data_IF_567823953024
#
_entry.id   IF_567823953024
#
_cell.length_a   1.000
_cell.length_b   1.000
_cell.length_c   1.000
_cell.angle_alpha   90.00
_cell.angle_beta   90.00
_cell.angle_gamma   90.00
#
_symmetry.space_group_name_H-M   'P 1'
#
loop_
_entity.id
_entity.type
_entity.pdbx_description
1 polymer ?
#
# COMPACT_ATOMS: atom_id res chain seq x y z
N UNK A 1 12.71 13.29 -6.47
CA UNK A 1 12.98 11.36 -6.19
C UNK A 1 13.66 11.56 -4.77
N UNK A 2 14.06 13.06 -3.89
CA UNK A 2 14.24 12.24 -2.26
C UNK A 2 12.69 12.32 -1.75
N UNK A 3 11.79 13.07 -1.91
CA UNK A 3 10.36 12.91 -1.66
C UNK A 3 9.95 11.29 -2.07
N UNK A 4 10.02 10.94 -3.32
CA UNK A 4 9.25 9.80 -3.47
C UNK A 4 10.15 8.80 -2.64
N UNK A 5 11.08 8.73 -2.33
CA UNK A 5 11.91 7.71 -1.74
C UNK A 5 11.22 7.64 -0.04
N UNK A 6 11.30 8.81 0.33
CA UNK A 6 10.87 8.94 2.01
C UNK A 6 9.35 8.43 2.03
N UNK A 7 8.58 9.12 1.09
CA UNK A 7 6.94 8.40 0.95
C UNK A 7 7.14 6.65 0.82
N UNK A 8 7.49 6.02 0.09
CA UNK A 8 7.77 5.02 -0.13
C UNK A 8 8.69 4.02 1.42
N UNK A 9 9.13 5.21 1.68
CA UNK A 9 9.79 4.22 3.04
C UNK A 9 8.82 4.89 4.07
N UNK A 10 8.07 5.47 4.15
CA UNK A 10 6.49 5.12 5.02
C UNK A 10 6.26 4.35 5.06
N UNK A 11 5.58 4.33 3.52
CA UNK A 11 5.00 3.26 2.95
C UNK A 11 5.39 2.21 3.47
N UNK A 12 6.74 1.28 3.39
CA UNK A 12 7.34 0.50 4.03
C UNK A 12 6.91 -0.10 5.53
N UNK A 13 7.12 1.16 6.56
CA UNK A 13 7.05 0.93 7.58
C UNK A 13 5.69 0.64 7.87
N UNK A 14 4.77 1.33 7.36
CA UNK A 14 3.48 1.34 8.19
C UNK A 14 2.85 -0.26 7.25
N UNK A 15 3.65 -0.83 6.24
CA UNK A 15 3.21 -2.37 5.65
C UNK A 15 3.74 -3.01 6.92
N UNK A 16 5.04 -2.95 7.28
CA UNK A 16 5.52 -3.70 7.77
C UNK A 16 4.86 -3.91 9.31
N UNK A 17 4.09 -2.71 10.01
CA UNK A 17 3.44 -2.59 10.85
C UNK A 17 2.18 -3.10 11.06
N UNK A 18 1.70 -3.10 9.57
CA UNK A 18 0.01 -3.80 9.42
C UNK A 18 0.38 -5.06 9.38
N UNK A 19 1.39 -5.56 8.74
CA UNK A 19 1.72 -7.31 8.89
C UNK A 19 1.53 -7.65 10.29
N UNK A 20 2.54 -7.47 11.26
CA UNK A 20 3.01 -7.36 12.63
C UNK A 20 1.44 -7.64 13.59
N UNK A 21 0.76 -6.65 13.31
CA UNK A 21 -0.76 -6.35 13.73
C UNK A 21 -1.70 -7.60 13.91
N UNK A 22 -1.38 -8.45 12.70
CA UNK A 22 -2.46 -9.48 11.77
C UNK A 22 -1.31 -10.87 11.92
N UNK A 23 0.16 -10.61 12.34
CA UNK A 23 0.79 -11.61 12.18
C UNK A 23 0.46 -13.29 12.84
N UNK A 24 -0.38 -13.08 13.98
CA UNK A 24 -0.33 -14.43 15.27
C UNK A 24 -2.49 -14.43 14.99
N UNK A 25 -2.81 -14.43 13.77
CA UNK A 25 -4.27 -14.22 13.39
C UNK A 25 -4.25 -15.41 12.56
N UNK A 26 -5.16 -16.67 13.16
CA UNK A 26 -5.54 -17.73 12.55
C UNK A 26 -6.57 -17.88 11.52
N UNK A 27 -7.32 -16.18 11.76
CA UNK A 27 -9.00 -16.25 10.94
C UNK A 27 -8.34 -16.46 9.21
N UNK A 28 -9.04 -16.81 8.40
CA UNK A 28 -9.19 -16.66 6.82
C UNK A 28 -8.29 -15.63 5.96
N UNK A 29 -9.29 -14.72 6.65
CA UNK A 29 -9.36 -13.50 6.04
C UNK A 29 -8.17 -12.50 6.37
N UNK A 30 -8.00 -12.89 7.66
CA UNK A 30 -6.53 -11.99 8.17
C UNK A 30 -5.30 -12.50 7.45
N UNK A 31 -5.10 -14.29 7.24
CA UNK A 31 -4.13 -14.48 6.54
C UNK A 31 -4.07 -14.51 4.69
N UNK A 32 -5.26 -13.81 4.70
CA UNK A 32 -5.45 -13.29 3.03
C UNK A 32 -4.90 -12.17 3.26
N UNK A 33 -5.43 -11.18 3.95
CA UNK A 33 -4.54 -10.19 4.04
C UNK A 33 -3.15 -10.00 4.27
N UNK A 34 -2.68 -10.71 5.36
CA UNK A 34 -1.24 -10.68 5.40
C UNK A 34 -0.70 -11.37 3.78
N UNK A 35 -1.12 -12.17 3.17
CA UNK A 35 -0.92 -12.60 2.13
C UNK A 35 -0.62 -10.84 1.00
N UNK A 36 -1.52 -10.32 0.89
CA UNK A 36 -1.69 -9.37 -0.09
C UNK A 36 -0.35 -8.16 0.44
N UNK A 37 -0.13 -7.93 2.09
CA UNK A 37 -0.17 -6.65 2.70
C UNK A 37 1.88 -6.79 2.71
N UNK A 38 2.13 -8.84 2.68
CA UNK A 38 3.16 -9.13 2.26
C UNK A 38 3.71 -8.79 0.94
N UNK A 39 3.23 -8.95 -0.14
CA UNK A 39 3.20 -8.96 -1.62
C UNK A 39 3.60 -7.69 -1.90
N UNK A 40 2.79 -6.82 -1.19
CA UNK A 40 2.94 -5.53 -1.54
C UNK A 40 4.08 -5.34 -0.94
N UNK A 41 4.76 -4.69 -0.04
CA UNK A 41 5.67 -4.90 0.65
C UNK A 41 7.49 -5.55 -0.29
N UNK A 42 7.13 -6.45 -0.52
CA UNK A 42 8.34 -7.23 -1.52
C UNK A 42 8.33 -5.95 -2.56
N UNK A 43 7.22 -5.65 -2.94
CA UNK A 43 7.26 -4.78 -4.58
C UNK A 43 7.68 -3.48 -3.85
N UNK A 44 7.51 -2.87 -2.59
CA UNK A 44 7.82 -1.56 -1.95
C UNK A 44 9.66 -1.39 -2.00
N UNK A 45 9.94 -3.13 -1.28
CA UNK A 45 10.93 -2.55 -1.33
C UNK A 45 12.60 -3.09 -2.67
N UNK A 46 11.53 -3.71 -3.63
CA UNK A 46 12.02 -3.59 -5.13
C UNK A 46 12.39 -2.32 -5.97
N UNK A 47 10.85 -1.62 -5.52
CA UNK A 47 10.81 -0.01 -5.85
C UNK A 47 12.01 1.07 -5.21
N UNK A 48 12.44 0.36 -4.02
CA UNK A 48 13.60 1.05 -3.65
C UNK A 48 14.55 1.56 -4.14
N UNK A 49 14.90 -0.27 -4.29
CA UNK A 49 15.86 -0.31 -5.26
C UNK A 49 16.25 0.48 -6.53
N UNK A 50 15.25 0.36 -7.20
CA UNK A 50 15.41 0.69 -8.39
C UNK A 50 14.95 2.51 -8.68
N UNK A 51 14.53 3.24 -7.12
CA UNK A 51 14.59 4.85 -6.81
C UNK A 51 15.89 5.07 -6.78
N UNK A 52 16.85 4.12 -5.76
CA UNK A 52 18.44 4.13 -5.57
C UNK A 52 19.53 4.36 -6.42
N UNK A 53 19.14 3.93 -8.12
CA UNK A 53 19.78 4.24 -8.81
C UNK A 53 19.90 5.64 -9.14
N UNK A 54 21.10 5.72 -10.01
CA UNK A 54 20.59 6.95 -10.53
C UNK A 54 20.43 6.80 -12.25
N UNK A 55 19.52 7.81 -12.09
CA UNK A 55 18.56 7.70 -13.85
C UNK A 55 17.57 6.80 -13.49
N UNK A 56 16.77 6.59 -12.45
CA UNK A 56 15.85 5.85 -12.28
C UNK A 56 14.65 6.13 -13.61
N UNK A 57 14.19 4.86 -14.16
CA UNK A 57 13.34 5.20 -15.73
C UNK A 57 11.91 4.51 -14.53
N UNK A 58 10.70 5.31 -15.00
CA UNK A 58 9.51 4.79 -14.54
C UNK A 58 9.62 3.69 -15.56
N UNK A 59 9.53 3.30 -16.55
CA UNK A 59 9.19 1.49 -17.51
C UNK A 59 10.09 0.63 -16.76
N UNK A 60 10.99 0.95 -15.23
CA UNK A 60 11.75 -0.42 -14.87
C UNK A 60 10.87 -0.61 -13.47
N UNK A 61 9.90 0.58 -13.12
CA UNK A 61 9.46 0.57 -11.85
C UNK A 61 7.71 0.09 -12.02
N UNK A 62 7.67 0.22 -13.56
CA UNK A 62 5.95 0.17 -13.93
C UNK A 62 5.49 -0.85 -13.35
N UNK A 63 5.81 -2.04 -13.26
CA UNK A 63 5.37 -3.49 -13.05
C UNK A 63 5.46 -3.49 -11.10
N UNK A 64 6.20 -2.96 -10.53
CA UNK A 64 5.87 -2.81 -9.09
C UNK A 64 5.25 -1.82 -8.59
N UNK A 65 4.96 -0.34 -9.28
CA UNK A 65 4.11 0.66 -9.08
C UNK A 65 2.78 0.11 -9.26
N UNK A 66 2.44 -0.76 -10.31
CA UNK A 66 1.12 -1.11 -10.99
C UNK A 66 0.59 -2.26 -9.63
N UNK A 67 1.42 -3.22 -9.19
CA UNK A 67 1.09 -4.47 -7.60
C UNK A 67 0.97 -3.87 -6.99
N UNK A 68 1.48 -2.53 -6.18
CA UNK A 68 1.60 -1.49 -5.24
C UNK A 68 0.31 -1.44 -4.85
N UNK A 69 -0.32 -0.41 -5.65
CA UNK A 69 -1.73 0.06 -6.02
C UNK A 69 -2.67 -0.99 -5.87
N UNK A 70 -2.51 -1.93 -7.08
CA UNK A 70 -3.67 -3.06 -6.94
C UNK A 70 -3.67 -4.07 -5.52
N UNK A 71 -2.86 -4.06 -4.97
CA UNK A 71 -2.93 -4.89 -3.83
C UNK A 71 -3.10 -3.98 -2.38
N UNK A 72 -3.10 -2.60 -2.36
CA UNK A 72 -3.79 -1.61 -1.83
C UNK A 72 -5.02 -1.59 -2.01
N UNK A 73 -5.79 -1.58 -3.00
CA UNK A 73 -7.09 -1.89 -3.75
C UNK A 73 -8.00 -3.28 -3.26
N UNK A 74 -7.27 -4.20 -3.13
CA UNK A 74 -7.44 -5.67 -2.38
C UNK A 74 -7.43 -5.51 -0.78
N UNK A 75 -6.30 -4.76 -0.51
CA UNK A 75 -6.38 -4.93 1.16
C UNK A 75 -7.35 -4.43 2.08
N UNK A 76 -7.69 -3.06 1.26
CA UNK A 76 -9.02 -1.95 2.32
C UNK A 76 -9.81 -2.58 2.31
N UNK A 77 -10.53 -3.82 0.63
CA UNK A 77 -12.29 -4.34 1.64
C UNK A 77 -11.98 -5.24 2.04
N UNK A 78 -10.49 -5.97 2.23
CA UNK A 78 -10.19 -7.22 2.97
C UNK A 78 -9.93 -7.02 4.23
N UNK A 79 -8.98 -6.13 4.78
CA UNK A 79 -9.29 -5.30 5.83
C UNK A 79 -10.93 -4.75 6.45
N UNK A 80 -11.87 -4.14 5.84
CA UNK A 80 -13.31 -4.18 6.35
C UNK A 80 -13.75 -5.60 6.29
N UNK A 81 -13.62 -6.22 5.34
CA UNK A 81 -14.53 -7.75 6.00
C UNK A 81 -13.48 -8.62 7.04
N UNK A 82 -12.13 -8.62 7.59
CA UNK A 82 -11.95 -9.04 8.43
C UNK A 82 -12.23 -8.09 9.67
N UNK A 83 -12.46 -7.04 9.52
CA UNK A 83 -13.10 -6.00 10.98
C UNK A 83 -14.33 -6.28 11.58
N UNK A 84 -14.97 -6.27 10.15
CA UNK A 84 -16.30 -7.07 10.32
C UNK A 84 -16.67 -8.19 11.17
N UNK A 85 -15.66 -9.19 10.47
CA UNK A 85 -15.64 -10.78 11.27
C UNK A 85 -15.31 -10.73 12.59
N UNK A 86 -14.35 -9.86 13.21
CA UNK A 86 -13.72 -9.61 14.47
C UNK A 86 -15.05 -9.21 15.29
N UNK A 87 -15.42 -7.87 15.07
CA UNK A 87 -17.00 -7.48 15.23
C UNK A 87 -17.85 -8.30 15.23
N UNK A 88 -18.51 -8.97 14.83
CA UNK A 88 -19.75 -9.64 14.78
C UNK A 88 -19.81 -10.99 15.50
N UNK A 89 -18.43 -11.35 15.67
CA UNK A 89 -18.37 -12.88 15.81
C UNK A 89 -17.76 -12.69 17.51
N UNK A 90 -17.04 -11.65 17.58
CA UNK A 90 -16.14 -10.94 18.82
C UNK A 90 -14.94 -12.06 19.15
N UNK A 91 -14.90 -11.99 17.76
CA UNK A 91 -13.08 -12.74 17.86
C UNK A 91 -11.93 -11.89 18.98
N UNK A 92 -11.12 -12.14 19.21
CA UNK A 92 -9.93 -11.86 20.30
C UNK A 92 -9.05 -10.64 19.65
N UNK A 93 -9.34 -10.61 18.27
CA UNK A 93 -8.72 -9.41 17.50
C UNK A 93 -8.75 -7.65 17.57
N UNK A 94 -9.77 -7.48 18.42
CA UNK A 94 -10.57 -6.17 18.36
C UNK A 94 -9.45 -5.08 18.78
N UNK A 95 -8.46 -5.14 19.65
CA UNK A 95 -7.22 -4.47 19.42
C UNK A 95 -6.56 -4.38 18.19
N UNK A 96 -6.06 -5.49 17.41
CA UNK A 96 -5.23 -5.54 16.49
C UNK A 96 -5.81 -4.17 14.91
N UNK A 97 -7.73 -4.53 15.32
CA UNK A 97 -7.90 -4.29 14.40
C UNK A 97 -8.26 -2.22 14.25
N UNK A 98 -8.17 -2.02 16.23
CA UNK A 98 -8.41 -0.72 16.04
C UNK A 98 -7.08 -0.08 15.57
N UNK A 99 -5.77 -0.98 15.85
CA UNK A 99 -4.64 -0.39 15.58
C UNK A 99 -4.56 0.03 13.50
N UNK A 100 -4.79 -1.08 13.13
CA UNK A 100 -5.09 -1.37 11.87
C UNK A 100 -5.69 -0.18 11.08
N UNK A 101 -6.74 0.49 11.47
CA UNK A 101 -7.66 1.10 10.81
C UNK A 101 -7.34 2.43 10.87
N UNK A 102 -6.11 3.28 11.41
CA UNK A 102 -5.47 4.58 11.39
C UNK A 102 -4.02 4.31 10.29
N UNK A 103 -3.59 3.21 10.35
CA UNK A 103 -2.50 2.60 9.63
C UNK A 103 -3.13 2.43 7.92
N UNK A 104 -4.37 1.51 7.79
CA UNK A 104 -4.82 1.98 6.48
C UNK A 104 -5.35 3.62 5.49
N UNK A 105 -5.63 4.00 6.83
CA UNK A 105 -5.75 5.17 6.07
C UNK A 105 -4.32 6.36 5.79
N UNK A 106 -2.94 5.90 6.86
CA UNK A 106 -2.23 6.26 6.40
C UNK A 106 -1.69 6.08 5.50
N UNK A 107 -1.22 4.54 5.10
CA UNK A 107 -0.84 3.89 3.90
C UNK A 107 -1.71 4.49 2.49
N UNK A 108 -2.57 4.44 2.87
CA UNK A 108 -3.45 5.17 1.47
C UNK A 108 -3.38 6.86 1.08
N UNK A 109 -3.08 7.66 2.10
CA UNK A 109 -2.45 9.00 1.82
C UNK A 109 -1.48 8.99 1.60
N UNK A 110 -0.12 8.20 2.36
CA UNK A 110 0.94 8.12 1.24
C UNK A 110 1.02 7.33 -0.21
N UNK A 111 0.31 6.29 -0.69
CA UNK A 111 0.08 6.38 -1.87
C UNK A 111 -0.69 7.23 -3.02
N UNK A 112 -1.29 8.23 -2.12
CA UNK A 112 -1.96 8.97 -3.19
C UNK A 112 -0.99 10.46 -3.34
N UNK A 113 -0.05 10.67 -1.86
CA UNK A 113 0.61 11.70 -2.03
C UNK A 113 2.21 11.25 -3.45
N UNK A 114 2.24 9.94 -3.02
CA UNK A 114 2.97 9.35 -3.86
C UNK A 114 2.93 9.13 -5.52
N UNK A 115 1.77 9.05 -5.47
CA UNK A 115 0.96 9.12 -7.26
C UNK A 115 1.14 10.80 -7.79
N UNK A 116 0.92 11.74 -6.82
CA UNK A 116 0.89 13.31 -7.28
C UNK A 116 2.47 13.17 -7.28
N UNK A 117 3.14 13.08 -6.49
CA UNK A 117 4.85 13.34 -6.81
C UNK A 117 5.41 12.19 -8.34
N UNK A 118 4.38 11.61 -8.49
CA UNK A 118 4.99 10.59 -9.97
C UNK A 118 4.58 11.45 -11.06
N UNK A 119 3.51 11.72 -10.78
CA UNK A 119 2.99 12.51 -11.61
C UNK A 119 3.84 13.77 -12.40
N UNK A 120 4.31 14.72 -10.91
CA UNK A 120 5.25 15.56 -11.20
C UNK A 120 6.43 15.23 -11.74
N UNK A 121 7.08 13.72 -11.28
CA UNK A 121 8.40 13.48 -12.04
C UNK A 121 8.46 13.04 -12.82
N UNK A 122 7.33 12.57 -14.17
CA UNK A 122 7.28 11.55 -14.81
C UNK A 122 6.56 12.09 -16.18
N UNK A 123 5.13 12.80 -15.18
CA UNK A 123 3.55 13.20 -16.28
C UNK A 123 2.97 12.14 -16.00
N UNK A 124 1.90 12.94 -16.24
CA UNK A 124 0.15 12.63 -16.12
C UNK A 124 0.04 11.49 -16.97
N UNK A 125 0.74 11.61 -18.27
CA UNK A 125 0.65 10.88 -19.44
C UNK A 125 1.01 9.49 -19.76
N UNK A 126 2.31 9.16 -18.49
CA UNK A 126 2.88 7.92 -18.55
C UNK A 126 2.53 7.24 -17.52
N UNK A 127 1.93 8.07 -16.35
CA UNK A 127 1.63 7.26 -14.74
C UNK A 127 -0.35 6.73 -15.14
N UNK A 128 -0.46 7.36 -15.88
CA UNK A 128 -2.21 7.30 -15.60
C UNK A 128 -2.77 5.50 -15.96
N UNK A 129 -1.90 5.10 -16.63
CA UNK A 129 -1.72 3.36 -16.82
C UNK A 129 -1.40 2.54 -15.76
N UNK A 130 -0.73 3.11 -15.03
CA UNK A 130 0.23 2.60 -13.60
C UNK A 130 -0.93 2.90 -12.53
N UNK A 131 -1.34 4.05 -11.82
CA UNK A 131 -1.68 4.22 -10.86
C UNK A 131 -3.04 4.69 -11.49
N UNK A 132 -4.22 3.77 -10.61
CA UNK A 132 -5.70 4.01 -10.71
C UNK A 132 -5.98 5.43 -10.54
N UNK A 133 -7.26 5.68 -11.27
CA UNK A 133 -7.74 7.07 -11.14
C UNK A 133 -8.28 7.45 -9.88
N UNK A 134 -8.47 6.81 -8.76
CA UNK A 134 -8.89 7.39 -7.53
C UNK A 134 -7.61 7.68 -6.56
N UNK A 135 -6.54 7.75 -6.70
CA UNK A 135 -5.19 8.14 -6.44
C UNK A 135 -5.20 9.66 -6.70
N UNK A 136 -5.34 9.68 -8.36
CA UNK A 136 -5.08 10.81 -9.22
C UNK A 136 -6.01 12.26 -8.55
N UNK A 137 -6.00 13.33 -7.77
CA UNK A 137 -6.47 14.17 -7.57
C UNK A 137 -6.35 14.99 -8.80
N UNK A 138 -6.00 15.39 -9.57
CA UNK A 138 -6.06 16.24 -11.09
C UNK A 138 -7.22 15.83 -11.84
N UNK A 139 -8.08 14.14 -11.61
CA UNK A 139 -9.10 13.82 -12.32
C UNK A 139 -10.30 14.32 -11.61
N UNK A 140 -10.18 14.57 -10.05
CA UNK A 140 -11.62 15.05 -9.55
C UNK A 140 -11.56 16.69 -10.12
#
# INVERSE_FOLDING_TARGET
>A
MLQLKELYSDLQNQTEKAIKEIENSDHSIAILLQTILREQLEMIKKLMLELSNDGAELKNMTEFLTIIYHDNEIANPTFRAWKRAVEWMSLPYLESVRNLEPLFQEIKTNLEHSAAELERIYGAKQTKYIIPSFYISTLR
#
